data_IF_847629185944
#
_entry.id   IF_847629185944
#
_cell.length_a   1.000
_cell.length_b   1.000
_cell.length_c   1.000
_cell.angle_alpha   90.00
_cell.angle_beta   90.00
_cell.angle_gamma   90.00
#
_symmetry.space_group_name_H-M   'P 1'
#
loop_
_entity.id
_entity.type
_entity.pdbx_description
1 polymer ?
#
# COMPACT_ATOMS: atom_id res chain seq x y z
N UNK A 1 -0.23 -13.38 -11.33
CA UNK A 1 1.31 -13.38 -11.00
C UNK A 1 2.18 -12.54 -10.72
N UNK A 2 3.05 -11.91 -9.75
CA UNK A 2 3.81 -10.81 -9.36
C UNK A 2 4.73 -11.07 -10.09
N UNK A 3 5.46 -10.06 -11.58
CA UNK A 3 6.73 -9.83 -12.26
C UNK A 3 7.37 -8.61 -11.60
N UNK A 4 8.93 -9.34 -11.24
CA UNK A 4 10.03 -8.59 -10.68
C UNK A 4 10.22 -7.68 -12.35
N UNK A 5 10.17 -6.36 -12.01
CA UNK A 5 10.55 -5.64 -13.62
C UNK A 5 11.65 -4.64 -13.10
N UNK A 6 13.02 -4.89 -13.40
CA UNK A 6 14.76 -3.67 -13.29
C UNK A 6 14.01 -2.78 -14.38
N UNK A 7 13.89 -1.69 -13.51
CA UNK A 7 13.83 -0.25 -14.41
C UNK A 7 14.98 0.48 -13.81
N UNK A 8 15.69 0.91 -15.14
CA UNK A 8 16.99 1.76 -15.21
C UNK A 8 16.74 3.05 -14.68
N UNK A 9 16.82 3.33 -13.43
CA UNK A 9 16.47 4.71 -12.54
C UNK A 9 17.86 5.65 -12.44
N UNK A 10 18.20 7.04 -12.92
CA UNK A 10 19.05 7.74 -13.40
C UNK A 10 20.53 6.56 -13.45
N UNK A 11 20.53 5.70 -14.48
CA UNK A 11 21.82 4.69 -14.43
C UNK A 11 21.71 3.48 -13.47
N UNK A 12 21.14 3.59 -12.88
CA UNK A 12 20.93 2.85 -11.73
C UNK A 12 19.65 1.53 -11.80
N UNK A 13 19.80 0.18 -11.55
CA UNK A 13 18.65 -0.83 -11.97
C UNK A 13 17.82 -0.06 -10.39
N UNK A 14 16.37 -0.11 -10.43
CA UNK A 14 15.74 0.29 -9.75
C UNK A 14 14.74 -1.26 -9.59
N UNK A 15 15.12 -2.55 -8.80
CA UNK A 15 13.90 -3.88 -8.86
C UNK A 15 12.24 -3.40 -8.75
N UNK A 16 11.26 -3.66 -8.73
CA UNK A 16 10.25 -3.68 -8.27
C UNK A 16 9.29 -4.65 -8.47
N UNK A 17 8.59 -4.94 -8.12
CA UNK A 17 6.94 -5.79 -8.21
C UNK A 17 6.27 -4.98 -8.97
N UNK A 18 5.38 -5.80 -9.92
CA UNK A 18 4.58 -5.26 -10.36
C UNK A 18 3.01 -5.99 -10.46
N UNK A 19 1.89 -5.64 -11.33
CA UNK A 19 0.82 -6.43 -10.72
C UNK A 19 0.34 -6.54 -12.62
N UNK A 20 0.79 -7.32 -12.88
CA UNK A 20 -0.08 -7.11 -14.34
C UNK A 20 -1.71 -7.50 -14.59
N UNK A 21 -2.47 -7.00 -13.87
CA UNK A 21 -3.78 -7.17 -14.06
C UNK A 21 -4.02 -5.66 -14.10
N UNK A 22 -3.56 -4.41 -12.83
CA UNK A 22 -3.42 -3.22 -13.16
C UNK A 22 -2.51 -2.72 -13.76
N UNK A 23 -1.79 -3.29 -14.66
CA UNK A 23 -0.99 -2.30 -15.89
C UNK A 23 -1.82 -3.09 -17.26
N UNK A 24 -2.34 -3.93 -17.21
CA UNK A 24 -3.38 -4.41 -18.39
C UNK A 24 -4.96 -2.90 -18.84
N UNK A 25 -4.74 -2.52 -17.56
CA UNK A 25 -5.90 -1.52 -17.66
C UNK A 25 -5.35 -0.20 -18.41
N UNK A 26 -3.88 -0.05 -18.07
CA UNK A 26 -3.23 1.31 -19.27
C UNK A 26 -3.88 2.49 -18.74
N UNK A 27 -3.98 2.39 -17.72
CA UNK A 27 -4.40 4.28 -17.02
C UNK A 27 -3.61 4.40 -15.40
N UNK A 28 -2.59 3.42 -15.44
CA UNK A 28 -1.55 3.62 -14.01
C UNK A 28 -0.30 2.77 -14.13
N UNK A 29 0.43 3.53 -13.63
CA UNK A 29 1.76 3.16 -12.99
C UNK A 29 1.53 2.76 -12.12
N UNK A 30 2.18 1.49 -11.75
CA UNK A 30 2.49 1.28 -9.91
C UNK A 30 3.49 0.41 -10.12
N UNK A 31 3.77 0.18 -8.63
CA UNK A 31 5.20 -0.70 -8.31
C UNK A 31 5.28 -0.77 -6.31
N UNK A 32 5.58 -1.88 -6.42
CA UNK A 32 6.03 -1.95 -5.00
C UNK A 32 7.85 -2.00 -4.71
N UNK A 33 7.83 -1.42 -4.48
CA UNK A 33 9.75 -1.01 -4.09
C UNK A 33 9.99 -2.34 -3.32
N UNK A 34 12.08 -2.66 -3.96
CA UNK A 34 12.58 -3.58 -2.46
C UNK A 34 13.24 -3.03 -2.09
N UNK A 35 14.42 -3.63 -1.27
CA UNK A 35 15.12 -3.39 -0.87
C UNK A 35 16.55 -2.96 -1.76
N UNK A 36 16.31 -2.95 -3.21
CA UNK A 36 17.58 -2.83 -3.86
C UNK A 36 17.35 -1.46 -5.00
N UNK A 37 18.68 -1.16 -5.11
CA UNK A 37 18.60 0.05 -6.00
C UNK A 37 18.88 1.68 -5.77
N UNK A 38 18.60 1.96 -4.25
CA UNK A 38 18.86 3.02 -3.21
C UNK A 38 20.38 2.96 -3.02
N UNK A 39 20.67 4.12 -2.08
CA UNK A 39 22.05 5.07 -2.10
C UNK A 39 21.99 4.52 0.25
N UNK A 40 21.10 4.59 0.41
CA UNK A 40 21.38 4.40 2.03
C UNK A 40 22.16 3.35 2.24
N UNK A 41 22.78 3.57 3.23
CA UNK A 41 23.60 2.26 3.47
C UNK A 41 23.81 2.13 5.08
N UNK A 42 24.20 0.86 5.35
CA UNK A 42 24.54 0.26 6.96
C UNK A 42 23.00 -0.52 6.50
N UNK A 43 22.39 -0.38 8.04
CA UNK A 43 21.15 -1.16 8.26
C UNK A 43 19.72 -1.05 7.26
N UNK A 44 19.98 0.50 6.36
CA UNK A 44 18.89 0.82 5.66
C UNK A 44 19.11 0.73 4.43
N UNK A 45 20.03 -0.06 3.82
CA UNK A 45 21.00 -0.74 2.65
C UNK A 45 19.79 -1.75 1.79
N UNK A 46 19.16 -1.05 0.68
CA UNK A 46 20.01 0.49 -0.01
C UNK A 46 18.21 1.72 0.10
N UNK A 47 17.52 0.86 -0.20
CA UNK A 47 16.22 1.71 -0.72
C UNK A 47 15.56 1.64 0.47
N UNK A 48 16.11 2.46 1.32
CA UNK A 48 15.28 3.16 2.25
C UNK A 48 14.14 4.36 1.76
N UNK A 49 13.18 4.42 2.12
CA UNK A 49 12.41 5.40 1.63
C UNK A 49 11.55 5.79 2.97
N UNK A 50 12.09 5.80 3.93
CA UNK A 50 10.86 6.24 5.48
C UNK A 50 12.39 7.72 6.06
N UNK A 51 11.53 8.90 5.89
CA UNK A 51 12.33 9.65 6.71
C UNK A 51 12.10 9.84 8.51
N UNK A 52 11.77 8.61 8.94
CA UNK A 52 11.56 8.62 10.26
C UNK A 52 12.51 7.95 11.09
N UNK A 53 13.26 7.18 10.21
CA UNK A 53 13.94 5.60 10.83
C UNK A 53 15.65 6.21 11.13
N UNK A 54 15.64 7.29 11.37
CA UNK A 54 17.44 7.55 11.72
C UNK A 54 18.56 7.64 9.83
N UNK A 55 18.03 7.84 9.11
CA UNK A 55 18.31 7.53 7.87
C UNK A 55 18.81 9.01 7.66
N UNK A 56 19.98 9.11 6.70
CA UNK A 56 19.79 10.73 6.01
C UNK A 56 18.90 10.76 5.00
N UNK A 57 19.38 12.11 5.55
CA UNK A 57 17.57 13.13 4.51
C UNK A 57 17.42 12.94 3.21
N UNK A 58 19.22 13.04 2.79
CA UNK A 58 19.27 13.14 1.06
C UNK A 58 19.15 11.90 0.92
N UNK A 59 19.42 10.70 1.44
CA UNK A 59 19.90 9.65 1.13
C UNK A 59 18.70 9.26 0.16
N UNK A 60 17.23 9.21 1.29
CA UNK A 60 16.02 9.13 1.49
C UNK A 60 15.40 9.94 0.15
N UNK A 61 15.78 10.96 0.17
CA UNK A 61 15.41 11.78 -1.34
C UNK A 61 15.98 11.63 -2.39
N UNK A 62 17.16 11.20 -2.73
CA UNK A 62 17.74 10.56 -3.88
C UNK A 62 16.92 9.15 -4.10
N UNK A 63 16.73 8.04 -3.08
CA UNK A 63 16.14 7.17 -3.31
C UNK A 63 14.54 7.65 -3.95
N UNK A 64 13.94 8.59 -3.44
CA UNK A 64 12.55 8.87 -4.15
C UNK A 64 12.77 9.46 -5.47
N UNK A 65 13.99 10.02 -6.18
CA UNK A 65 14.57 10.21 -7.40
C UNK A 65 14.68 9.19 -8.48
N UNK A 66 15.33 7.94 -7.41
CA UNK A 66 15.27 6.98 -8.30
C UNK A 66 14.24 6.18 -8.59
N UNK A 67 13.29 6.54 -7.67
CA UNK A 67 12.10 5.75 -7.83
C UNK A 67 11.39 6.22 -8.65
N UNK A 68 11.11 7.51 -8.82
CA UNK A 68 10.35 8.37 -9.31
C UNK A 68 11.16 8.19 -11.14
N UNK A 69 12.49 7.93 -11.22
CA UNK A 69 12.32 7.53 -12.70
C UNK A 69 12.62 6.64 -12.90
N UNK A 70 12.44 5.53 -12.12
CA UNK A 70 12.19 4.19 -12.39
C UNK A 70 10.81 4.41 -13.18
N UNK A 71 9.17 4.60 -12.24
CA UNK A 71 8.45 4.68 -12.53
C UNK A 71 7.71 5.74 -13.50
N UNK A 72 8.91 6.29 -14.02
CA UNK A 72 8.67 7.18 -14.99
C UNK A 72 7.20 8.47 -15.10
N UNK A 73 7.84 8.83 -13.48
CA UNK A 73 6.73 9.88 -12.94
C UNK A 73 7.70 11.25 -12.54
N UNK A 74 6.59 12.26 -11.92
CA UNK A 74 7.36 13.40 -11.35
C UNK A 74 7.48 12.93 -10.12
N UNK A 75 8.74 13.57 -9.58
CA UNK A 75 9.14 13.62 -7.94
C UNK A 75 8.41 14.27 -7.24
N UNK A 76 7.72 15.36 -7.28
CA UNK A 76 6.74 16.09 -7.16
C UNK A 76 5.29 16.14 -6.79
N UNK A 77 4.84 14.94 -7.64
CA UNK A 77 3.28 14.64 -7.37
C UNK A 77 3.65 13.67 -6.57
N UNK A 78 4.52 12.91 -5.93
CA UNK A 78 4.21 12.20 -4.66
C UNK A 78 2.97 12.68 -3.43
N UNK A 79 2.63 11.75 -3.10
CA UNK A 79 1.34 12.31 -1.98
C UNK A 79 1.45 11.03 -1.04
N UNK A 80 1.51 11.46 0.02
CA UNK A 80 1.99 10.44 1.67
C UNK A 80 0.69 10.40 2.63
N UNK A 81 0.58 9.06 2.91
CA UNK A 81 0.03 8.71 3.85
C UNK A 81 0.25 8.95 5.26
N UNK A 82 -0.37 9.23 6.43
CA UNK A 82 -0.26 8.71 7.62
C UNK A 82 -0.79 8.17 8.41
N UNK A 83 0.13 7.33 8.21
CA UNK A 83 -0.63 5.89 8.28
C UNK A 83 -0.66 5.42 10.26
N UNK A 84 -1.75 5.10 10.77
CA UNK A 84 -2.11 5.14 12.18
C UNK A 84 -2.92 4.05 11.90
N UNK A 85 -3.18 3.02 11.41
CA UNK A 85 -3.64 1.83 11.38
C UNK A 85 -5.36 2.13 11.37
N UNK A 86 -5.90 3.47 10.86
CA UNK A 86 -7.62 3.41 10.75
C UNK A 86 -7.81 2.82 9.35
N UNK A 87 -9.06 3.26 9.24
CA UNK A 87 -9.83 3.25 7.90
C UNK A 87 -10.08 4.19 6.95
N UNK A 88 -9.42 5.33 7.72
CA UNK A 88 -9.48 6.94 6.60
C UNK A 88 -9.21 6.63 5.51
N UNK A 89 -10.11 7.13 4.29
CA UNK A 89 -9.53 7.17 3.20
C UNK A 89 -9.88 8.98 3.12
N UNK A 90 -8.33 9.43 2.25
CA UNK A 90 -8.30 10.74 1.84
C UNK A 90 -8.61 10.53 0.15
N UNK A 91 -9.39 11.42 -0.19
CA UNK A 91 -9.49 12.13 -1.70
C UNK A 91 -8.52 13.21 -1.86
N UNK A 92 -7.55 13.11 -2.98
CA UNK A 92 -6.45 14.26 -2.59
C UNK A 92 -6.50 14.39 -4.52
N UNK A 93 -6.11 15.90 -4.37
CA UNK A 93 -6.04 16.96 -5.59
C UNK A 93 -4.98 17.13 -6.03
N UNK A 94 -5.08 18.15 -7.23
CA UNK A 94 -3.58 18.13 -7.93
C UNK A 94 -2.89 19.39 -6.66
N UNK A 95 -3.95 19.94 -5.67
CA UNK A 95 -2.93 20.74 -4.34
C UNK A 95 -2.19 19.98 -3.48
N UNK A 96 -2.92 18.80 -3.04
CA UNK A 96 -1.93 17.79 -2.33
C UNK A 96 -0.53 17.04 -2.78
N UNK A 97 -0.18 17.99 -4.23
CA UNK A 97 1.17 17.54 -4.84
C UNK A 97 2.38 17.61 -4.03
N UNK A 98 3.28 16.64 -3.62
CA UNK A 98 4.38 16.25 -2.95
C UNK A 98 4.61 16.79 -1.41
N UNK A 99 2.99 16.50 -0.93
CA UNK A 99 2.74 16.04 0.77
C UNK A 99 3.56 15.43 1.34
N UNK A 100 4.33 15.75 2.06
CA UNK A 100 5.41 14.54 3.22
C UNK A 100 6.71 14.38 2.36
N UNK A 101 6.87 14.63 1.02
CA UNK A 101 8.21 14.67 0.63
C UNK A 101 8.31 15.57 -0.25
N UNK A 102 8.24 16.87 -0.35
CA UNK A 102 8.67 18.30 -1.32
C UNK A 102 8.21 19.08 0.12
N UNK A 103 6.81 18.78 0.23
CA UNK A 103 6.18 19.56 0.98
C UNK A 103 6.48 18.90 2.70
N UNK A 104 5.89 19.82 3.77
CA UNK A 104 5.48 19.41 5.47
C UNK A 104 4.10 18.51 4.52
N UNK A 105 3.56 17.49 5.82
CA UNK A 105 2.79 16.83 5.96
C UNK A 105 1.67 17.69 5.97
N UNK A 106 0.05 18.30 5.63
CA UNK A 106 -0.59 18.87 5.82
C UNK A 106 -1.73 17.61 6.30
N UNK A 107 -2.01 16.68 6.44
CA UNK A 107 -2.86 15.83 6.87
C UNK A 107 -2.67 14.83 7.58
N UNK A 108 -2.97 14.09 8.80
CA UNK A 108 -3.08 13.21 9.71
C UNK A 108 -3.96 11.98 9.48
N UNK A 109 -3.89 10.98 10.12
CA UNK A 109 -4.70 9.96 10.32
C UNK A 109 -5.43 9.17 9.31
N UNK A 110 -4.64 8.97 7.96
CA UNK A 110 -4.87 8.94 7.14
C UNK A 110 -4.27 7.45 6.70
N UNK A 111 -4.74 6.30 6.17
CA UNK A 111 -4.25 5.09 5.92
C UNK A 111 -4.37 4.74 4.35
N UNK A 112 -5.54 5.30 3.84
CA UNK A 112 -5.89 5.10 2.48
C UNK A 112 -6.40 6.50 1.44
N UNK A 113 -5.33 6.50 0.12
CA UNK A 113 -6.00 7.95 -0.67
C UNK A 113 -6.31 7.32 -1.95
N UNK A 114 -6.89 8.36 -2.72
CA UNK A 114 -7.92 8.02 -3.75
C UNK A 114 -7.71 9.44 -4.70
N UNK A 115 -7.52 8.68 -5.83
CA UNK A 115 -7.68 10.16 -6.28
C UNK A 115 -7.88 9.59 -8.19
N UNK A 116 -8.77 10.87 -8.97
CA UNK A 116 -9.32 10.82 -10.42
C UNK A 116 -8.14 12.20 -10.91
N UNK A 117 -7.11 12.63 -10.52
CA UNK A 117 -5.98 13.70 -10.80
C UNK A 117 -4.97 12.95 -11.66
N UNK A 118 -5.02 12.80 -13.19
CA UNK A 118 -3.71 12.41 -13.78
C UNK A 118 -2.59 12.76 -13.17
N UNK A 119 -1.33 11.80 -13.13
CA UNK A 119 -0.20 12.38 -12.81
C UNK A 119 0.25 12.60 -11.18
N UNK A 120 -0.75 12.30 -10.64
CA UNK A 120 -0.26 12.03 -9.04
C UNK A 120 0.17 11.05 -8.76
N UNK A 121 0.75 11.07 -7.51
CA UNK A 121 1.67 9.61 -7.00
C UNK A 121 1.10 9.09 -5.79
N UNK A 122 0.07 8.62 -5.28
CA UNK A 122 -0.26 7.70 -4.46
C UNK A 122 1.05 6.66 -3.51
N UNK A 123 1.42 7.53 -2.27
CA UNK A 123 2.25 6.41 -1.44
C UNK A 123 1.78 6.42 -0.29
N UNK A 124 2.24 5.07 -0.06
CA UNK A 124 1.68 4.38 1.29
C UNK A 124 2.86 3.12 2.12
N UNK A 125 3.55 3.00 2.88
CA UNK A 125 4.53 2.42 3.56
C UNK A 125 4.34 0.83 4.35
N UNK A 126 5.06 -0.03 4.29
CA UNK A 126 4.57 -1.06 5.09
C UNK A 126 6.17 -1.76 5.17
N UNK A 127 6.01 -2.02 6.47
CA UNK A 127 6.70 -3.86 6.81
C UNK A 127 5.92 -4.46 6.59
N UNK A 128 5.03 -5.12 7.16
CA UNK A 128 4.15 -6.50 7.28
C UNK A 128 2.90 -6.14 7.10
N UNK A 129 2.44 -4.91 7.16
CA UNK A 129 0.79 -4.83 6.67
C UNK A 129 0.73 -4.89 5.22
N UNK A 130 -0.91 -5.00 4.71
CA UNK A 130 -1.34 -5.63 3.63
C UNK A 130 -1.11 -4.16 2.58
N UNK A 131 -0.70 -3.68 1.29
CA UNK A 131 -1.29 -2.94 0.28
C UNK A 131 -1.97 -3.54 -0.16
N UNK A 132 -3.18 -2.38 -0.46
CA UNK A 132 -4.20 -2.72 -1.43
C UNK A 132 -4.35 -1.35 -2.56
N UNK A 133 -4.10 -2.25 -3.63
CA UNK A 133 -4.28 -1.60 -4.84
C UNK A 133 -5.97 -1.68 -5.43
N UNK A 134 -6.13 -0.52 -6.11
CA UNK A 134 -7.20 -0.37 -6.47
C UNK A 134 -7.49 0.93 -7.97
N UNK A 135 -7.35 0.44 -8.91
CA UNK A 135 -8.15 1.15 -10.10
C UNK A 135 -9.23 1.08 -10.80
N UNK A 136 -9.96 1.90 -10.80
CA UNK A 136 -11.09 2.43 -11.73
C UNK A 136 -10.52 2.74 -13.26
N UNK A 137 -10.85 1.41 -14.05
CA UNK A 137 -10.94 2.20 -15.58
C UNK A 137 -11.36 2.71 -16.15
N UNK A 138 -13.02 2.38 -16.05
CA UNK A 138 -14.02 3.22 -15.94
C UNK A 138 -14.58 5.02 -15.99
N UNK A 139 -13.63 5.21 -14.53
CA UNK A 139 -13.82 6.76 -14.37
C UNK A 139 -12.33 6.98 -14.74
N UNK A 140 -11.21 6.44 -14.65
CA UNK A 140 -9.69 6.76 -14.57
C UNK A 140 -9.51 7.00 -12.91
N UNK A 141 -9.91 6.85 -11.74
CA UNK A 141 -9.73 6.71 -10.57
C UNK A 141 -8.64 5.56 -10.37
N UNK A 142 -7.72 5.91 -9.04
CA UNK A 142 -7.10 4.87 -8.57
C UNK A 142 -7.08 5.16 -7.19
N UNK A 143 -6.87 3.75 -6.23
CA UNK A 143 -6.51 4.00 -4.57
C UNK A 143 -5.51 3.42 -4.19
N UNK A 144 -4.79 3.49 -3.03
CA UNK A 144 -3.81 2.85 -2.82
C UNK A 144 -4.45 2.86 -1.28
N UNK A 145 -3.80 1.86 -0.43
CA UNK A 145 -4.55 1.42 0.98
C UNK A 145 -3.26 0.47 1.72
N UNK A 146 -3.51 1.20 3.25
CA UNK A 146 -2.70 0.48 4.11
C UNK A 146 -3.48 -0.14 4.91
N UNK A 147 -3.75 -1.75 5.00
CA UNK A 147 -4.41 -2.23 5.69
C UNK A 147 -4.00 -3.40 6.80
N UNK A 148 -2.97 -3.12 8.03
CA UNK A 148 -2.50 -3.37 9.47
C UNK A 148 -3.76 -4.47 9.68
N UNK A 149 -3.73 -5.45 11.03
CA UNK A 149 -4.86 -6.14 11.21
C UNK A 149 -5.86 -5.28 11.51
N UNK A 150 -5.70 -4.68 12.29
CA UNK A 150 -6.54 -3.29 12.71
C UNK A 150 -7.48 -3.08 11.49
N UNK A 151 -7.16 -2.80 10.34
CA UNK A 151 -7.83 -2.41 9.37
C UNK A 151 -8.47 -3.20 8.43
N UNK A 152 -7.70 -4.30 8.64
CA UNK A 152 -8.34 -5.83 8.12
C UNK A 152 -9.38 -5.86 8.61
N UNK A 153 -9.70 -6.19 10.04
CA UNK A 153 -10.85 -6.30 11.14
C UNK A 153 -11.90 -5.31 10.64
N UNK A 154 -11.67 -3.96 10.30
CA UNK A 154 -12.40 -2.68 9.62
C UNK A 154 -12.94 -2.84 8.22
N UNK A 155 -12.15 -3.64 8.12
CA UNK A 155 -12.05 -3.57 6.39
C UNK A 155 -12.08 -2.49 5.56
N UNK A 156 -10.82 -1.89 5.45
CA UNK A 156 -10.38 -1.15 5.26
C UNK A 156 -10.30 -1.06 3.65
N UNK A 157 -10.23 -2.01 2.74
CA UNK A 157 -10.40 -2.60 1.16
C UNK A 157 -11.93 -1.91 0.87
N UNK A 158 -12.61 -2.60 2.00
CA UNK A 158 -14.37 -1.78 1.75
C UNK A 158 -14.52 -0.36 1.58
N UNK A 159 -14.00 0.18 2.71
CA UNK A 159 -14.15 1.31 3.11
C UNK A 159 -13.51 2.45 1.61
N UNK A 160 -12.20 1.41 1.06
CA UNK A 160 -11.95 2.11 0.15
C UNK A 160 -12.68 2.49 -1.02
N UNK A 161 -13.38 0.96 -1.59
CA UNK A 161 -14.05 0.58 -2.59
C UNK A 161 -15.49 1.72 -2.52
N UNK A 162 -15.73 1.86 -1.29
CA UNK A 162 -17.17 3.21 -0.61
C UNK A 162 -16.76 4.43 -1.03
N UNK A 163 -15.10 4.76 -0.48
CA UNK A 163 -14.62 5.98 -0.73
C UNK A 163 -14.53 6.45 -2.53
N UNK A 164 -14.67 5.26 -3.11
CA UNK A 164 -14.41 5.29 -4.39
C UNK A 164 -15.51 5.70 -4.81
N UNK A 165 -16.38 4.87 -4.60
CA UNK A 165 -18.35 4.83 -5.42
C UNK A 165 -18.86 5.94 -5.01
N UNK A 166 -18.45 6.95 -3.64
CA UNK A 166 -19.04 7.94 -3.42
C UNK A 166 -18.28 9.35 -4.25
N UNK A 167 -16.70 9.04 -4.69
CA UNK A 167 -16.01 10.12 -5.05
C UNK A 167 -16.25 10.62 -6.72
N UNK A 168 -16.57 9.52 -7.37
CA UNK A 168 -16.39 8.76 -8.91
C UNK A 168 -16.99 7.72 -9.48
N UNK A 169 -18.16 7.68 -8.24
CA UNK A 169 -19.38 6.37 -8.97
C UNK A 169 -18.44 5.34 -9.22
N UNK A 170 -17.64 4.61 -9.01
CA UNK A 170 -16.99 3.42 -9.21
C UNK A 170 -18.15 2.66 -8.63
N UNK A 171 -18.15 1.49 -9.61
CA UNK A 171 -19.07 0.25 -8.89
C UNK A 171 -17.87 -1.02 -8.59
N UNK A 172 -17.92 -1.63 -7.86
CA UNK A 172 -16.72 -3.03 -7.43
C UNK A 172 -16.62 -3.88 -8.35
N UNK A 173 -17.97 -4.13 -9.36
CA UNK A 173 -17.44 -5.20 -10.50
C UNK A 173 -16.50 -5.03 -11.61
N UNK A 174 -16.31 -2.70 -11.83
CA UNK A 174 -15.60 -2.39 -12.35
C UNK A 174 -14.19 -2.51 -12.27
N UNK A 175 -13.91 -2.43 -10.96
CA UNK A 175 -13.02 -2.25 -10.08
C UNK A 175 -11.53 -3.60 -10.54
N UNK A 176 -10.26 -2.83 -10.69
CA UNK A 176 -9.20 -4.14 -10.77
C UNK A 176 -8.56 -4.09 -9.40
N UNK A 177 -8.47 -5.25 -8.49
CA UNK A 177 -7.66 -4.62 -7.18
C UNK A 177 -6.55 -5.70 -7.28
N UNK A 178 -5.48 -4.98 -6.73
CA UNK A 178 -4.35 -6.30 -6.23
C UNK A 178 -3.85 -6.27 -4.65
N UNK A 179 -3.72 -7.07 -3.94
CA UNK A 179 -3.26 -7.32 -2.53
C UNK A 179 -1.24 -7.42 -2.87
N UNK A 180 -0.48 -6.44 -2.59
CA UNK A 180 0.51 -6.42 -2.31
C UNK A 180 1.25 -7.24 -1.12
N UNK A 181 2.71 -7.20 -1.46
CA UNK A 181 4.21 -8.24 -0.68
C UNK A 181 3.37 -7.44 0.58
N UNK A 182 3.26 -8.14 1.78
CA UNK A 182 2.88 -8.15 3.07
C UNK A 182 3.47 -9.97 4.09
N UNK A 183 3.11 -9.58 5.12
CA UNK A 183 3.98 -10.95 6.28
C UNK A 183 2.77 -11.73 5.38
N UNK A 184 3.31 -13.19 5.58
CA UNK A 184 2.81 -14.20 5.62
C UNK A 184 2.07 -14.86 6.45
N UNK A 185 1.55 -16.22 6.55
CA UNK A 185 0.88 -16.86 7.50
C UNK A 185 1.27 -17.50 8.24
N UNK A 186 2.53 -18.06 8.04
CA UNK A 186 3.36 -18.65 8.42
C UNK A 186 4.41 -17.84 9.52
N UNK A 187 4.43 -16.22 9.21
CA UNK A 187 5.25 -15.91 10.20
C UNK A 187 4.82 -14.66 11.15
N UNK A 188 3.24 -14.86 10.38
CA UNK A 188 2.26 -13.67 11.28
C UNK A 188 1.66 -14.51 12.61
N UNK A 189 2.49 -14.77 13.92
CA UNK A 189 1.85 -14.82 14.78
C UNK A 189 1.21 -14.10 16.04
N UNK A 190 -0.09 -13.86 16.28
CA UNK A 190 -0.62 -13.08 17.52
C UNK A 190 -1.03 -13.47 18.21
N UNK A 191 -1.39 -12.61 19.23
CA UNK A 191 -1.80 -13.29 20.24
C UNK A 191 -3.67 -13.58 19.95
N UNK A 192 -4.29 -14.20 21.18
CA UNK A 192 -5.73 -14.70 21.79
C UNK A 192 -6.45 -12.99 21.18
N UNK A 193 -6.02 -12.24 22.24
CA UNK A 193 -7.00 -11.16 22.01
C UNK A 193 -7.02 -10.58 20.62
N UNK A 194 -5.86 -10.54 19.30
CA UNK A 194 -6.31 -10.15 18.54
C UNK A 194 -6.90 -11.43 17.45
N UNK A 195 -6.74 -12.61 17.87
CA UNK A 195 -7.53 -13.48 17.44
C UNK A 195 -9.01 -13.52 17.21
N UNK A 196 -9.58 -13.06 18.58
CA UNK A 196 -11.13 -12.72 19.10
C UNK A 196 -11.64 -11.61 18.38
N UNK A 197 -10.82 -11.07 17.71
CA UNK A 197 -11.02 -9.75 16.81
C UNK A 197 -11.58 -9.79 15.77
N UNK A 198 -10.68 -11.20 14.84
CA UNK A 198 -10.85 -11.49 13.44
C UNK A 198 -11.66 -12.55 13.69
N UNK A 199 -12.08 -13.64 14.54
CA UNK A 199 -13.11 -14.51 14.75
C UNK A 199 -14.58 -13.90 14.53
N UNK A 200 -14.69 -12.35 15.33
CA UNK A 200 -16.01 -11.70 15.12
C UNK A 200 -16.55 -11.05 14.38
N UNK A 201 -15.24 -10.73 13.25
CA UNK A 201 -15.35 -9.72 12.29
C UNK A 201 -15.47 -10.44 11.01
N UNK A 202 -15.14 -12.16 11.14
CA UNK A 202 -14.88 -13.01 10.08
C UNK A 202 -15.88 -14.19 10.66
N UNK A 203 -16.88 -14.16 10.93
CA UNK A 203 -17.78 -15.57 11.52
C UNK A 203 -18.00 -16.39 10.35
N UNK A 204 -17.90 -17.59 10.78
CA UNK A 204 -17.99 -18.24 9.97
C UNK A 204 -16.75 -18.74 8.97
N UNK A 205 -15.84 -18.32 8.82
CA UNK A 205 -14.69 -17.97 8.09
C UNK A 205 -13.23 -18.07 8.70
N UNK A 206 -13.47 -17.77 9.90
CA UNK A 206 -12.18 -18.02 11.28
C UNK A 206 -11.43 -19.09 11.06
N UNK A 207 -11.60 -20.04 10.48
CA UNK A 207 -10.96 -21.16 10.24
C UNK A 207 -10.17 -21.39 8.58
N UNK A 208 -10.63 -20.61 7.87
CA UNK A 208 -9.77 -20.26 6.44
C UNK A 208 -8.67 -18.76 6.90
N UNK A 209 -8.43 -18.04 8.22
CA UNK A 209 -7.54 -17.61 8.65
C UNK A 209 -7.06 -17.35 9.50
N UNK A 210 -7.57 -18.35 10.41
CA UNK A 210 -6.73 -18.99 11.56
C UNK A 210 -6.18 -19.51 12.23
N UNK A 211 -5.05 -19.88 12.53
CA UNK A 211 -4.62 -21.53 12.73
C UNK A 211 -4.56 -21.58 14.10
N UNK A 212 -4.95 -21.75 15.22
CA UNK A 212 -4.52 -21.90 16.68
C UNK A 212 -3.24 -23.04 17.11
N UNK A 213 -1.83 -22.52 17.87
CA UNK A 213 -1.23 -23.11 18.12
C UNK A 213 -1.31 -23.29 19.57
N UNK A 214 -0.14 -24.57 20.28
CA UNK A 214 -0.23 -25.10 21.24
C UNK A 214 0.11 -24.27 22.55
N UNK A 215 0.79 -22.68 22.02
CA UNK A 215 1.30 -21.61 22.76
C UNK A 215 -0.33 -20.85 23.00
N UNK A 216 -1.23 -20.71 22.87
CA UNK A 216 -2.48 -20.46 23.32
C UNK A 216 -2.34 -19.16 22.17
N UNK A 217 -1.55 -19.46 20.93
CA UNK A 217 -1.17 -18.22 20.03
C UNK A 217 -2.03 -18.49 18.73
N UNK A 218 -2.22 -17.58 17.60
CA UNK A 218 -2.74 -18.00 16.25
C UNK A 218 -1.66 -17.42 15.30
N UNK A 219 -1.69 -18.51 14.22
CA UNK A 219 -1.07 -18.03 12.96
C UNK A 219 -2.28 -16.90 12.12
N UNK A 220 -2.14 -16.19 11.80
CA UNK A 220 -3.14 -15.58 10.98
C UNK A 220 -2.49 -14.70 9.39
N UNK A 221 -3.66 -15.49 8.28
CA UNK A 221 -3.39 -14.99 7.05
C UNK A 221 -4.55 -13.63 6.51
N UNK A 222 -3.81 -12.65 6.66
CA UNK A 222 -3.79 -11.10 6.67
C UNK A 222 -4.83 -10.84 4.70
N UNK A 223 -3.95 -11.75 4.08
CA UNK A 223 -4.00 -12.03 2.67
C UNK A 223 -5.95 -12.74 2.55
N UNK A 224 -5.76 -13.66 3.17
CA UNK A 224 -7.08 -14.45 2.82
C UNK A 224 -7.96 -13.47 3.42
N UNK A 225 -8.37 -12.92 4.93
CA UNK A 225 -9.09 -12.57 5.51
C UNK A 225 -9.31 -10.65 4.79
N UNK A 226 -8.10 -10.43 3.84
CA UNK A 226 -8.35 -9.18 3.10
C UNK A 226 -9.72 -9.55 1.68
N UNK A 227 -9.14 -11.19 0.80
CA UNK A 227 -9.43 -11.24 -0.52
C UNK A 227 -11.78 -11.27 0.37
N UNK A 228 -11.50 -12.00 1.58
CA UNK A 228 -12.83 -12.44 2.09
C UNK A 228 -14.00 -11.00 2.31
N UNK A 229 -13.48 -9.91 2.43
CA UNK A 229 -14.18 -8.98 2.16
C UNK A 229 -13.99 -7.74 1.06
N UNK A 230 -13.00 -8.10 0.08
CA UNK A 230 -12.36 -7.40 -0.85
C UNK A 230 -13.26 -8.23 -2.23
#
# INVERSE_FOLDING_TARGET
KRQVIHHPGAGVEVPLLHFPLLEKTGIVKEGFTTRLGGVSEGIFSTMNLSFTRGDEEEAVRENYRRLASALDVDYDKFVFTDQTHTTNVRKVTAEDAGNGLTREREFHDTDGLITDVPGLVLSTFYADCVPLYFVDPVHCAIGLSHSGWRGTVNRMGKATIEAMRREYGSRPEELRCAIGPSICQDCYEVSGDVAVEFERAFAGHEHEILIAKENGKYQLDLWKACLLYT
#
